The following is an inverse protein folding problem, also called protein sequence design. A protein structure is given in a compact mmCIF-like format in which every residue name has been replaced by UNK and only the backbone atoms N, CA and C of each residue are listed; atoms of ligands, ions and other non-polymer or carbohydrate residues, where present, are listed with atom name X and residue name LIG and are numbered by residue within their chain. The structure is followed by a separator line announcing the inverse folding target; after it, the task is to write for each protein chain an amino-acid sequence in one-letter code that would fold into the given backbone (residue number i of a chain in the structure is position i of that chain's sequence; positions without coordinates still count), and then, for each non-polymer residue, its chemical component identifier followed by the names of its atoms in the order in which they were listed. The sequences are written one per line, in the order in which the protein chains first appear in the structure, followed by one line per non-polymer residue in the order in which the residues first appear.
data_IF_294562833361
#
_entry.id   IF_294562833361
#
_cell.length_a   1.000
_cell.length_b   1.000
_cell.length_c   1.000
_cell.angle_alpha   90.00
_cell.angle_beta   90.00
_cell.angle_gamma   90.00
#
_symmetry.space_group_name_H-M   'P 1'
#
loop_
_entity.id
_entity.type
_entity.pdbx_description
1 polymer ?
#
# COMPACT_ATOMS: atom_id res chain seq x y z
N UNK A 1 -9.41 -8.60 -25.42
CA UNK A 1 -8.48 -9.01 -24.73
C UNK A 1 -8.66 -8.43 -23.44
N UNK A 2 -8.81 -9.65 -22.34
CA UNK A 2 -9.12 -9.49 -21.42
C UNK A 2 -8.14 -8.92 -20.40
N UNK A 3 -7.85 -7.85 -19.84
CA UNK A 3 -7.62 -6.84 -19.24
C UNK A 3 -7.04 -7.76 -17.62
N UNK A 4 -6.30 -8.61 -17.40
CA UNK A 4 -6.21 -9.23 -16.42
C UNK A 4 -6.06 -8.23 -15.02
N UNK A 5 -7.04 -8.26 -14.44
CA UNK A 5 -7.33 -7.93 -13.26
C UNK A 5 -5.90 -8.38 -12.14
N UNK A 6 -4.59 -7.20 -12.18
CA UNK A 6 -3.53 -7.95 -11.39
C UNK A 6 -3.47 -7.33 -10.13
N UNK A 7 -4.60 -7.77 -9.70
CA UNK A 7 -5.08 -7.36 -7.71
C UNK A 7 -3.87 -8.06 -7.30
N UNK A 8 -3.27 -9.35 -7.43
CA UNK A 8 -2.03 -9.52 -6.84
C UNK A 8 -0.82 -8.85 -7.02
N UNK A 9 -0.24 -8.71 -8.41
CA UNK A 9 0.59 -7.58 -8.02
C UNK A 9 0.49 -5.95 -7.66
N UNK A 10 -1.00 -5.67 -7.70
CA UNK A 10 -0.90 -4.53 -6.97
C UNK A 10 -0.63 -4.76 -5.25
N UNK A 11 -1.10 -5.89 -4.58
CA UNK A 11 -0.78 -5.78 -3.53
C UNK A 11 1.02 -6.18 -2.94
N UNK A 12 1.07 -7.31 -3.66
CA UNK A 12 2.81 -6.87 -3.89
C UNK A 12 3.60 -5.88 -3.86
N UNK A 13 3.18 -4.86 -4.58
CA UNK A 13 3.74 -3.58 -4.78
C UNK A 13 3.31 -2.28 -3.62
N UNK A 14 2.29 -2.25 -3.50
CA UNK A 14 1.59 -1.12 -2.69
C UNK A 14 0.92 -1.27 -1.39
N UNK A 15 0.82 -2.70 -1.58
CA UNK A 15 0.40 -3.68 0.14
C UNK A 15 1.23 -3.29 0.95
N UNK A 16 0.17 -3.57 2.24
CA UNK A 16 0.89 -3.17 3.38
C UNK A 16 2.19 -3.81 4.43
N UNK A 17 2.14 -5.08 3.77
CA UNK A 17 3.46 -5.76 3.86
C UNK A 17 4.27 -5.51 3.65
N UNK A 18 4.04 -4.54 2.45
CA UNK A 18 5.71 -4.23 1.64
C UNK A 18 5.98 -2.54 1.94
N UNK A 19 5.00 -2.33 2.29
CA UNK A 19 5.10 -0.73 3.21
C UNK A 19 5.95 -0.71 4.45
N UNK A 20 5.42 -1.88 5.15
CA UNK A 20 6.20 -2.20 6.09
C UNK A 20 7.91 -3.07 6.51
N UNK A 21 8.00 -3.47 5.53
CA UNK A 21 9.58 -3.60 4.91
C UNK A 21 10.24 -2.71 4.74
N UNK A 22 10.21 -1.42 4.20
CA UNK A 22 11.56 -0.43 4.08
C UNK A 22 10.92 1.03 5.08
N UNK A 23 11.91 1.52 5.78
CA UNK A 23 11.76 3.21 6.74
C UNK A 23 10.83 4.00 5.92
N UNK A 24 11.25 4.10 4.55
CA UNK A 24 9.96 5.10 4.12
C UNK A 24 8.88 4.59 3.75
N UNK A 25 8.26 2.97 3.80
CA UNK A 25 6.95 2.76 3.61
C UNK A 25 6.58 2.84 4.65
N UNK A 26 7.53 2.62 6.04
CA UNK A 26 6.46 2.69 7.42
C UNK A 26 6.53 4.57 7.60
N UNK A 27 7.26 5.29 7.12
CA UNK A 27 7.08 6.99 6.90
C UNK A 27 5.76 7.07 6.57
N UNK A 28 5.39 6.76 5.21
CA UNK A 28 4.13 6.32 4.44
C UNK A 28 2.72 6.60 5.03
N UNK A 29 2.98 5.45 5.88
CA UNK A 29 1.86 4.08 6.72
C UNK A 29 1.77 5.71 7.93
N UNK A 30 2.85 5.76 8.57
CA UNK A 30 2.75 7.41 9.80
C UNK A 30 1.86 8.40 8.97
N UNK A 31 2.00 8.78 8.04
CA UNK A 31 1.57 10.04 8.01
C UNK A 31 0.14 9.89 7.59
N UNK A 32 0.09 8.88 7.07
CA UNK A 32 -1.50 8.10 6.25
C UNK A 32 -2.32 8.19 7.68
N UNK A 33 -1.72 7.65 8.49
CA UNK A 33 -2.30 7.71 10.12
C UNK A 33 -2.66 9.00 10.66
N UNK A 34 -1.96 10.05 10.41
CA UNK A 34 -2.04 11.07 10.95
C UNK A 34 -2.51 12.00 10.60
N UNK A 35 -3.25 11.61 9.28
CA UNK A 35 -3.97 12.83 8.50
C UNK A 35 -5.25 12.16 8.53
N UNK A 36 -5.35 10.80 9.48
CA UNK A 36 -6.59 10.10 9.20
C UNK A 36 -7.27 9.80 8.09
N UNK A 37 -6.84 9.24 6.84
CA UNK A 37 -6.82 8.41 5.36
C UNK A 37 -8.12 6.66 5.77
N UNK A 38 -9.18 7.40 5.46
CA UNK A 38 -9.86 6.29 5.74
C UNK A 38 -9.38 4.89 5.38
N UNK A 39 -8.75 4.49 4.26
CA UNK A 39 -7.78 4.03 4.03
C UNK A 39 -6.04 3.80 3.55
N UNK A 40 -5.55 3.14 4.40
CA UNK A 40 -4.01 3.37 4.71
C UNK A 40 -3.44 2.92 3.87
N UNK A 41 -3.56 1.91 2.66
CA UNK A 41 -3.04 0.75 1.69
C UNK A 41 -4.12 0.92 0.94
N UNK A 42 -3.38 0.01 -0.18
CA UNK A 42 -4.53 -0.52 -1.41
C UNK A 42 -5.16 -1.51 -1.03
#
# INVERSE_FOLDING_TARGET
MLGKLKKRKRKRTHGFLVRMRTPNGRKVIARRRSIKRKAITV
#
